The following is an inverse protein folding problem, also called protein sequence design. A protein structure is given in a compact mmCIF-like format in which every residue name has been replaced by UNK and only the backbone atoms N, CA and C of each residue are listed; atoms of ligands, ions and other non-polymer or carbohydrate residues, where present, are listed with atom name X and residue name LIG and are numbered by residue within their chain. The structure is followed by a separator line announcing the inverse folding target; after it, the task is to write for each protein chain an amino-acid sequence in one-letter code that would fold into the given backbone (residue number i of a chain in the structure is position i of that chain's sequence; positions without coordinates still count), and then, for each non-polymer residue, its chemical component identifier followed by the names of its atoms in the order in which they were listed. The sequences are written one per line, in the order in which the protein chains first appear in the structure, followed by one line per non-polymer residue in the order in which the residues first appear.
data_IF_538286206536
#
_entry.id   IF_538286206536
#
_cell.length_a   1.000
_cell.length_b   1.000
_cell.length_c   1.000
_cell.angle_alpha   90.00
_cell.angle_beta   90.00
_cell.angle_gamma   90.00
#
_symmetry.space_group_name_H-M   'P 1'
#
loop_
_entity.id
_entity.type
_entity.pdbx_description
1 polymer ?
#
# COMPACT_ATOMS: atom_id res chain seq x y z
N UNK A 1 -9.59 36.17 -71.52
CA UNK A 1 -9.75 36.74 -69.76
C UNK A 1 -10.62 35.32 -69.68
N UNK A 2 -9.75 34.32 -68.84
CA UNK A 2 -10.60 33.66 -68.36
C UNK A 2 -9.61 32.38 -67.49
N UNK A 3 -10.00 32.96 -65.59
CA UNK A 3 -9.29 32.41 -64.81
C UNK A 3 -9.35 30.97 -64.29
N UNK A 4 -8.20 30.28 -64.05
CA UNK A 4 -8.12 28.99 -63.60
C UNK A 4 -8.23 28.82 -62.20
N UNK A 5 -9.06 27.72 -62.00
CA UNK A 5 -8.89 27.76 -60.38
C UNK A 5 -7.47 26.80 -59.72
N UNK A 6 -7.01 26.57 -59.16
CA UNK A 6 -5.47 26.06 -58.48
C UNK A 6 -6.20 26.05 -57.14
N UNK A 7 -6.20 24.19 -56.84
CA UNK A 7 -5.90 24.21 -55.37
C UNK A 7 -6.64 24.77 -54.77
N UNK A 8 -7.42 24.07 -53.63
CA UNK A 8 -7.30 23.57 -52.23
C UNK A 8 -7.86 22.05 -51.83
N UNK A 9 -6.35 21.35 -51.53
CA UNK A 9 -6.55 20.21 -50.86
C UNK A 9 -6.70 20.43 -49.96
N UNK A 10 -7.44 21.10 -48.90
CA UNK A 10 -7.79 20.75 -47.26
C UNK A 10 -6.87 19.56 -46.95
N UNK A 11 -5.89 19.57 -46.31
CA UNK A 11 -5.26 18.70 -45.53
C UNK A 11 -6.22 18.39 -44.37
N UNK A 12 -6.14 16.85 -44.48
CA UNK A 12 -7.13 16.06 -43.52
C UNK A 12 -5.70 15.75 -42.42
N UNK A 13 -5.01 17.14 -41.68
CA UNK A 13 -4.20 16.66 -40.87
C UNK A 13 -4.79 17.19 -40.03
N UNK A 14 -5.79 16.22 -39.57
CA UNK A 14 -6.63 15.69 -37.92
C UNK A 14 -5.88 15.29 -37.01
N UNK A 15 -4.59 16.27 -36.79
CA UNK A 15 -4.35 16.64 -34.98
C UNK A 15 -4.70 15.10 -34.28
N UNK A 16 -3.66 14.28 -34.72
CA UNK A 16 -3.39 13.53 -34.20
C UNK A 16 -2.21 13.61 -33.34
N UNK A 17 -2.58 14.70 -32.30
CA UNK A 17 -1.65 14.77 -31.11
C UNK A 17 -1.86 12.98 -30.19
N UNK A 18 -1.21 12.32 -30.22
CA UNK A 18 -1.26 11.14 -29.67
C UNK A 18 -0.25 11.81 -28.96
N UNK A 19 -1.37 12.48 -27.68
CA UNK A 19 -0.66 12.34 -26.24
C UNK A 19 -0.17 11.06 -25.84
N UNK A 20 1.10 10.95 -25.94
CA UNK A 20 1.37 9.85 -25.23
C UNK A 20 1.62 10.14 -23.99
N UNK A 21 1.02 9.11 -23.28
CA UNK A 21 0.96 9.86 -21.72
C UNK A 21 2.27 9.18 -21.13
N UNK A 22 2.48 10.36 -20.83
CA UNK A 22 3.95 10.16 -20.12
C UNK A 22 3.87 9.72 -18.70
N UNK A 23 4.49 8.56 -19.35
CA UNK A 23 4.88 7.34 -17.83
C UNK A 23 6.07 7.70 -17.45
N UNK A 24 5.96 8.81 -16.10
CA UNK A 24 6.91 9.53 -15.59
C UNK A 24 7.44 8.09 -14.55
N UNK A 25 8.63 8.26 -14.37
CA UNK A 25 8.88 7.22 -12.67
C UNK A 25 9.00 8.00 -11.91
N UNK A 26 8.62 6.70 -10.98
CA UNK A 26 8.25 7.03 -9.56
C UNK A 26 9.81 7.31 -8.86
N UNK A 27 9.40 8.21 -7.49
CA UNK A 27 10.69 8.47 -6.95
C UNK A 27 11.08 7.04 -6.04
N UNK A 28 12.39 6.90 -6.17
CA UNK A 28 12.73 5.74 -5.39
C UNK A 28 12.26 6.14 -3.87
N UNK A 29 11.63 5.25 -3.28
CA UNK A 29 11.85 5.31 -1.76
C UNK A 29 13.12 4.27 -1.56
N UNK A 30 14.12 5.02 -0.37
CA UNK A 30 15.24 4.29 -0.09
C UNK A 30 14.76 2.93 1.18
N UNK A 31 13.74 3.55 2.02
CA UNK A 31 13.28 3.15 3.17
C UNK A 31 11.86 2.59 3.01
N UNK A 32 11.73 1.65 2.42
CA UNK A 32 10.11 1.42 2.45
C UNK A 32 9.75 0.41 3.74
N UNK A 33 9.08 0.78 4.67
CA UNK A 33 8.53 0.03 5.65
C UNK A 33 7.78 -1.24 5.05
N UNK A 34 8.06 -2.26 6.19
CA UNK A 34 7.59 -3.48 5.54
C UNK A 34 6.60 -4.06 6.37
N UNK A 35 5.56 -5.25 6.19
CA UNK A 35 4.86 -5.75 6.68
C UNK A 35 5.48 -6.71 7.72
N UNK A 36 5.11 -6.62 9.06
CA UNK A 36 6.11 -7.36 10.12
C UNK A 36 5.39 -8.67 11.15
N UNK A 37 3.99 -8.68 10.11
CA UNK A 37 3.03 -9.53 10.54
C UNK A 37 3.55 -10.60 10.09
N UNK A 38 4.24 -11.00 9.15
CA UNK A 38 5.26 -11.89 8.05
C UNK A 38 5.92 -13.18 9.16
N UNK A 39 5.58 -14.69 8.73
CA UNK A 39 5.68 -15.67 9.86
C UNK A 39 7.36 -15.37 8.79
N UNK A 40 8.00 -14.81 7.88
CA UNK A 40 9.19 -14.67 7.41
C UNK A 40 9.85 -13.68 7.88
N UNK A 41 9.14 -12.61 8.75
CA UNK A 41 9.74 -11.69 9.78
C UNK A 41 9.80 -12.37 11.24
N UNK A 42 9.79 -13.90 11.00
CA UNK A 42 9.42 -14.47 12.16
C UNK A 42 8.39 -14.49 13.31
N UNK A 43 7.56 -13.79 12.86
CA UNK A 43 6.28 -13.61 13.52
C UNK A 43 5.36 -14.98 13.48
N UNK A 44 4.39 -15.26 14.60
CA UNK A 44 3.68 -16.00 14.78
C UNK A 44 2.03 -15.29 15.52
N UNK A 45 1.14 -16.63 15.36
CA UNK A 45 0.32 -16.40 16.05
C UNK A 45 -0.09 -17.11 17.16
N UNK A 46 -0.30 -16.49 18.55
CA UNK A 46 -0.46 -16.78 19.68
C UNK A 46 -1.18 -17.58 20.16
N UNK A 47 -2.46 -16.76 19.86
CA UNK A 47 -4.19 -17.55 20.18
C UNK A 47 -4.93 -16.49 19.13
N UNK A 48 -6.27 -17.60 18.74
CA UNK A 48 -7.28 -17.07 18.05
C UNK A 48 -8.41 -17.22 18.93
N UNK A 49 -9.97 -17.13 18.56
CA UNK A 49 -10.80 -17.44 18.39
C UNK A 49 -11.85 -16.65 17.36
N UNK A 50 -12.36 -17.80 16.59
CA UNK A 50 -13.48 -17.04 15.34
C UNK A 50 -12.78 -16.59 14.40
N UNK A 51 -11.47 -16.92 14.49
CA UNK A 51 -10.96 -16.69 12.58
C UNK A 51 -9.60 -18.07 12.17
N UNK A 52 -10.45 -17.94 11.04
CA UNK A 52 -9.75 -19.26 9.90
C UNK A 52 -9.20 -18.68 8.44
N UNK A 53 -8.55 -19.61 8.23
CA UNK A 53 -7.41 -20.12 8.71
C UNK A 53 -6.20 -19.24 8.97
N UNK A 54 -5.72 -19.68 10.56
CA UNK A 54 -4.80 -18.32 11.82
C UNK A 54 -3.76 -18.41 10.56
N UNK A 55 -3.29 -19.06 10.12
CA UNK A 55 -2.06 -19.08 9.31
C UNK A 55 -1.98 -17.85 8.40
N UNK A 56 -3.48 -17.62 7.60
CA UNK A 56 -3.02 -16.14 6.59
C UNK A 56 -3.10 -15.17 7.45
N UNK A 57 -2.95 -15.01 8.78
CA UNK A 57 -2.74 -13.62 9.49
C UNK A 57 -0.56 -13.71 8.86
N UNK A 58 -0.55 -14.32 9.17
CA UNK A 58 1.21 -14.61 8.73
C UNK A 58 1.80 -14.96 7.99
N UNK A 59 0.69 -15.25 6.68
CA UNK A 59 1.25 -15.92 5.76
C UNK A 59 2.26 -14.91 4.31
N UNK A 60 1.70 -13.75 4.16
CA UNK A 60 2.07 -12.63 3.50
C UNK A 60 1.34 -13.07 1.63
N UNK A 61 0.55 -13.92 1.84
CA UNK A 61 -0.51 -13.79 0.51
C UNK A 61 -1.61 -12.95 0.50
N UNK A 62 -1.74 -11.81 0.09
CA UNK A 62 -2.85 -11.07 0.01
C UNK A 62 -4.17 -11.21 -0.57
N UNK A 63 -3.98 -12.97 -1.77
CA UNK A 63 -4.94 -13.25 -1.81
C UNK A 63 -5.54 -14.07 -0.93
N UNK A 64 -5.34 -14.87 -0.42
CA UNK A 64 -5.21 -15.92 0.70
C UNK A 64 -6.61 -14.88 1.90
N UNK A 65 -7.92 -15.39 1.50
CA UNK A 65 -8.90 -14.89 2.68
C UNK A 65 -8.92 -15.41 4.16
N UNK A 66 -8.57 -14.48 4.91
CA UNK A 66 -9.37 -14.67 6.61
C UNK A 66 -10.57 -14.68 6.95
N UNK A 67 -11.42 -15.89 7.10
CA UNK A 67 -12.42 -15.66 7.91
C UNK A 67 -12.49 -15.44 9.05
N UNK A 68 -13.57 -14.95 9.35
CA UNK A 68 -14.17 -14.16 10.71
C UNK A 68 -15.56 -14.45 11.02
N UNK A 69 -15.31 -15.08 11.95
CA UNK A 69 -17.13 -15.10 12.58
C UNK A 69 -17.81 -14.17 12.82
N UNK A 70 -18.88 -14.20 12.69
CA UNK A 70 -19.71 -13.35 13.86
C UNK A 70 -20.15 -13.39 14.70
N UNK A 71 -20.36 -12.44 15.29
CA UNK A 71 -20.03 -11.42 16.70
C UNK A 71 -18.59 -11.37 16.93
N UNK A 72 -18.01 -11.90 18.04
CA UNK A 72 -16.33 -11.58 18.17
C UNK A 72 -15.75 -12.58 18.14
N UNK A 73 -14.71 -12.38 17.55
CA UNK A 73 -13.49 -12.44 16.94
C UNK A 73 -12.12 -12.24 17.41
N UNK A 74 -11.39 -12.87 17.74
CA UNK A 74 -10.10 -12.84 18.33
C UNK A 74 -8.98 -13.21 17.66
N UNK A 75 -7.76 -12.29 17.38
CA UNK A 75 -6.53 -13.43 17.39
C UNK A 75 -5.11 -12.04 17.84
N UNK A 76 -4.44 -12.78 18.41
CA UNK A 76 -3.09 -12.35 18.86
C UNK A 76 -1.82 -12.75 18.27
N UNK A 77 -0.90 -11.76 17.50
CA UNK A 77 0.08 -11.93 16.96
C UNK A 77 1.07 -11.65 17.74
N UNK A 78 2.32 -12.43 17.81
CA UNK A 78 3.39 -12.45 18.59
C UNK A 78 4.88 -12.01 17.61
N UNK A 79 5.47 -10.82 17.81
CA UNK A 79 6.07 -10.48 16.87
C UNK A 79 7.60 -11.68 17.71
N UNK A 80 8.63 -11.42 16.30
CA UNK A 80 9.85 -11.96 17.01
C UNK A 80 10.24 -11.40 18.40
N UNK A 81 10.63 -9.92 18.12
CA UNK A 81 11.28 -8.91 19.24
C UNK A 81 10.09 -7.80 19.38
N UNK A 82 10.59 -7.42 20.59
CA UNK A 82 9.15 -5.86 21.23
C UNK A 82 9.85 -5.11 19.60
N UNK A 83 8.53 -4.20 19.15
CA UNK A 83 9.08 -3.21 18.03
C UNK A 83 8.00 -2.42 18.50
N UNK A 84 8.20 -1.26 17.60
CA UNK A 84 7.19 -0.20 17.44
C UNK A 84 6.38 -0.25 16.24
N UNK A 85 4.93 -0.20 16.20
CA UNK A 85 3.60 -0.55 15.38
C UNK A 85 3.17 0.56 15.22
N UNK A 86 3.39 1.26 14.03
CA UNK A 86 2.57 2.52 13.46
C UNK A 86 1.11 2.01 12.94
N UNK A 87 1.27 1.25 12.55
CA UNK A 87 -0.41 1.14 11.02
C UNK A 87 -0.67 -0.34 11.19
N UNK A 88 -1.51 -0.76 10.78
CA UNK A 88 -2.38 -1.93 11.41
C UNK A 88 -3.57 -1.87 9.82
N UNK A 89 -3.14 -2.70 8.84
CA UNK A 89 -4.09 -2.80 7.41
C UNK A 89 -4.84 -3.85 7.13
N UNK A 90 -5.98 -4.27 6.56
CA UNK A 90 -6.19 -5.02 5.98
C UNK A 90 -7.73 -4.81 4.99
N UNK A 91 -7.73 -5.66 3.72
CA UNK A 91 -8.70 -5.71 2.95
C UNK A 91 -10.20 -6.26 3.41
N UNK A 92 -11.49 -5.70 4.08
CA UNK A 92 -12.81 -6.12 4.33
C UNK A 92 -13.30 -6.54 2.76
N UNK A 93 -13.57 -8.17 2.49
CA UNK A 93 -14.55 -8.52 1.73
C UNK A 93 -15.99 -8.26 1.70
N UNK A 94 -16.23 -7.08 2.12
CA UNK A 94 -18.03 -6.24 1.93
C UNK A 94 -18.55 -6.88 3.42
N UNK A 95 -17.52 -6.85 4.41
CA UNK A 95 -18.24 -7.22 5.73
C UNK A 95 -18.43 -5.88 6.22
N UNK A 96 -18.88 -5.62 7.81
CA UNK A 96 -19.46 -4.59 8.42
C UNK A 96 -19.37 -5.34 10.13
N UNK A 97 -18.62 -4.20 10.59
CA UNK A 97 -18.57 -3.82 11.87
C UNK A 97 -17.41 -3.38 12.84
N UNK A 98 -16.59 -3.89 13.73
CA UNK A 98 -15.85 -2.74 14.57
C UNK A 98 -14.15 -3.58 14.83
N UNK A 99 -13.58 -3.24 14.63
CA UNK A 99 -11.97 -3.90 14.90
C UNK A 99 -11.28 -2.86 15.99
N UNK A 100 -10.95 -3.73 17.41
CA UNK A 100 -10.09 -3.02 18.17
C UNK A 100 -8.85 -3.30 17.66
N UNK A 101 -7.96 -2.83 18.33
CA UNK A 101 -6.37 -3.05 18.73
C UNK A 101 -5.98 -2.79 20.00
N UNK A 102 -4.87 -4.11 20.64
CA UNK A 102 -4.41 -3.45 21.56
C UNK A 102 -2.82 -3.86 21.80
N UNK A 103 -2.11 -3.35 22.20
CA UNK A 103 -0.73 -4.09 22.21
C UNK A 103 0.00 -4.51 23.57
N UNK A 104 0.98 -4.88 23.77
CA UNK A 104 1.29 -6.07 25.16
C UNK A 104 2.82 -5.91 24.67
N UNK A 105 3.54 -6.23 26.02
CA UNK A 105 5.42 -6.44 25.84
C UNK A 105 5.19 -7.85 26.27
N UNK A 106 4.17 -8.12 27.13
CA UNK A 106 4.54 -9.68 27.57
C UNK A 106 3.43 -10.43 27.52
N UNK A 107 2.26 -10.38 26.86
CA UNK A 107 0.79 -10.98 26.56
C UNK A 107 -0.23 -11.08 27.65
N UNK A 108 -0.10 -10.54 28.73
CA UNK A 108 -0.88 -10.31 30.11
C UNK A 108 -1.42 -8.94 30.00
N UNK A 109 -0.85 -7.92 29.67
CA UNK A 109 -0.97 -6.74 30.28
C UNK A 109 -1.21 -5.73 29.21
N UNK A 110 -2.72 -5.64 28.69
CA UNK A 110 -3.06 -5.05 26.77
C UNK A 110 -3.16 -3.70 27.62
N UNK A 111 -2.79 -2.86 26.49
CA UNK A 111 -2.91 -1.12 26.31
C UNK A 111 -3.59 -1.33 25.11
N UNK A 112 -4.75 -0.94 24.63
CA UNK A 112 -5.69 -0.02 23.77
C UNK A 112 -4.99 0.49 22.99
N UNK A 113 -4.97 0.76 22.09
CA UNK A 113 -4.35 1.06 20.94
C UNK A 113 -5.55 2.05 20.14
N UNK A 114 -6.22 1.40 19.11
CA UNK A 114 -6.99 2.55 18.51
C UNK A 114 -8.26 1.25 18.18
N UNK A 115 -9.50 1.66 17.87
CA UNK A 115 -10.85 1.50 17.34
C UNK A 115 -11.14 1.97 16.18
N UNK A 116 -11.48 1.33 14.99
CA UNK A 116 -12.26 1.29 13.66
C UNK A 116 -13.19 0.78 13.62
N UNK A 117 -14.21 1.56 12.72
CA UNK A 117 -15.95 0.89 12.19
C UNK A 117 -15.70 1.17 11.16
N UNK A 118 -16.33 0.40 10.40
CA UNK A 118 -16.37 -0.40 9.05
C UNK A 118 -17.32 -0.59 8.44
N UNK A 119 -17.86 0.27 7.56
CA UNK A 119 -19.15 -0.39 6.28
C UNK A 119 -18.91 -1.83 5.64
N UNK A 120 -19.68 -2.06 5.29
CA UNK A 120 -19.52 -3.02 3.58
C UNK A 120 -19.00 -2.61 2.84
N UNK A 121 -18.67 -0.99 2.68
CA UNK A 121 -18.66 -0.07 1.27
C UNK A 121 -16.87 -0.02 1.77
N UNK A 122 -16.40 -0.22 3.01
CA UNK A 122 -15.21 0.46 3.21
C UNK A 122 -14.17 -1.00 3.43
N UNK A 123 -14.08 -0.97 1.73
CA UNK A 123 -12.81 -2.06 1.37
C UNK A 123 -11.48 -2.14 1.82
N UNK A 124 -10.85 -0.73 2.29
CA UNK A 124 -9.60 -0.95 3.09
C UNK A 124 -9.89 0.11 4.06
N UNK A 125 -9.62 -1.09 5.15
CA UNK A 125 -9.33 -0.34 6.80
C UNK A 125 -8.21 -0.59 7.30
N UNK A 126 -7.71 0.57 8.26
CA UNK A 126 -6.55 1.32 8.28
C UNK A 126 -7.03 1.95 9.65
N UNK A 127 -5.85 1.33 10.50
CA UNK A 127 -5.92 1.80 11.74
C UNK A 127 -4.53 2.16 12.15
N UNK A 128 -4.67 3.16 12.74
CA UNK A 128 -3.08 4.18 12.92
C UNK A 128 -2.89 3.71 14.63
N UNK A 129 -1.84 3.27 15.10
CA UNK A 129 -1.54 3.17 16.26
C UNK A 129 -0.86 3.76 17.15
N UNK A 130 -0.60 5.10 16.34
CA UNK A 130 0.01 6.16 16.97
C UNK A 130 1.93 5.52 17.66
N UNK A 131 2.32 4.95 16.74
CA UNK A 131 3.71 4.51 17.07
C UNK A 131 3.98 3.65 18.59
N UNK A 132 2.42 2.75 18.48
CA UNK A 132 2.68 1.97 19.94
C UNK A 132 3.78 0.84 20.17
N UNK A 133 4.25 0.68 21.09
CA UNK A 133 5.43 -0.19 21.22
C UNK A 133 5.13 -1.78 22.28
N UNK A 134 5.38 -3.01 21.53
CA UNK A 134 4.41 -4.07 21.82
C UNK A 134 5.78 -5.08 21.12
N UNK A 135 4.86 -6.29 22.14
CA UNK A 135 5.51 -7.65 21.20
C UNK A 135 4.81 -8.70 20.41
N UNK A 136 3.39 -8.24 21.38
CA UNK A 136 2.17 -8.53 21.01
C UNK A 136 0.84 -7.51 20.71
N UNK A 137 0.55 -7.52 19.35
CA UNK A 137 -0.93 -7.27 18.87
C UNK A 137 -1.85 -8.12 19.29
N UNK A 138 -2.67 -7.54 19.34
CA UNK A 138 -3.64 -8.45 19.38
C UNK A 138 -5.37 -7.29 18.86
N UNK A 139 -5.61 -8.05 17.95
CA UNK A 139 -6.75 -7.92 17.14
C UNK A 139 -8.16 -8.23 17.99
N UNK A 140 -9.55 -7.60 18.11
CA UNK A 140 -10.94 -8.29 18.58
C UNK A 140 -11.72 -7.76 17.47
N UNK A 141 -12.58 -8.43 16.53
CA UNK A 141 -13.63 -7.90 15.76
C UNK A 141 -14.92 -8.15 16.52
N UNK A 142 -15.52 -7.50 15.95
CA UNK A 142 -16.97 -7.25 16.27
C UNK A 142 -18.03 -7.00 15.34
N UNK A 143 -18.52 -7.98 14.80
CA UNK A 143 -18.70 -8.53 13.16
C UNK A 143 -20.53 -8.74 13.53
N UNK A 144 -21.48 -7.90 12.61
CA UNK A 144 -22.85 -8.47 12.23
C UNK A 144 -22.89 -9.56 12.12
N UNK A 145 -22.21 -10.06 11.09
CA UNK A 145 -22.42 -11.04 9.63
C UNK A 145 -20.60 -11.54 9.97
N UNK A 146 -20.27 -12.89 9.91
CA UNK A 146 -19.26 -13.80 9.52
C UNK A 146 -19.08 -13.28 7.52
N UNK A 147 -17.67 -13.36 7.88
CA UNK A 147 -17.52 -13.12 6.39
C UNK A 147 -15.55 -13.01 6.38
N UNK A 148 -15.14 -12.23 5.43
CA UNK A 148 -13.70 -12.51 5.13
C UNK A 148 -13.05 -11.28 5.13
N UNK A 149 -11.79 -11.44 5.90
CA UNK A 149 -10.63 -10.14 5.53
C UNK A 149 -10.07 -10.76 4.52
N UNK A 150 -8.83 -10.17 4.07
CA UNK A 150 -7.78 -9.66 3.06
C UNK A 150 -6.05 -9.38 3.49
N UNK A 151 -5.56 -10.09 2.65
CA UNK A 151 -3.96 -8.80 2.82
C UNK A 151 -4.11 -7.93 4.36
N UNK A 152 -4.15 -8.81 5.00
CA UNK A 152 -3.77 -8.17 6.73
C UNK A 152 -2.06 -7.91 6.53
N UNK A 153 -1.69 -6.58 7.33
CA UNK A 153 -0.76 -6.05 7.04
C UNK A 153 -0.64 -5.14 8.78
N UNK A 154 0.89 -5.47 9.27
CA UNK A 154 1.09 -4.41 10.46
C UNK A 154 2.53 -3.91 9.64
N UNK A 155 2.22 -2.57 9.95
CA UNK A 155 3.79 -1.51 9.65
C UNK A 155 4.19 -0.92 11.21
N UNK A 156 5.65 -0.96 10.90
CA UNK A 156 6.18 -0.54 11.80
C UNK A 156 7.57 -0.26 12.25
N UNK A 157 8.72 -0.55 13.27
CA UNK A 157 10.03 0.16 12.47
C UNK A 157 10.42 -0.53 11.86
N UNK A 158 10.32 -1.72 10.67
CA UNK A 158 11.17 -2.08 10.19
C UNK A 158 10.65 -2.03 8.74
N UNK A 159 12.27 -2.10 8.15
CA UNK A 159 12.40 -1.57 6.45
C UNK A 159 12.87 -2.49 5.96
N UNK A 160 12.94 -2.73 4.72
CA UNK A 160 13.35 -3.31 3.37
C UNK A 160 14.67 -3.96 3.74
N UNK A 161 15.42 -2.88 4.08
CA UNK A 161 16.69 -3.21 4.97
C UNK A 161 17.61 -3.84 5.46
N UNK A 162 16.26 -4.39 6.42
CA UNK A 162 16.49 -5.35 7.80
C UNK A 162 16.33 -6.96 7.11
N UNK A 163 15.73 -6.99 5.98
CA UNK A 163 15.70 -8.40 5.11
C UNK A 163 16.40 -8.33 4.40
N UNK A 164 16.93 -9.65 4.01
CA UNK A 164 17.29 -10.38 2.96
C UNK A 164 16.68 -11.34 2.19
N UNK A 165 16.61 -11.35 1.03
CA UNK A 165 15.84 -12.49 0.26
C UNK A 165 16.18 -13.47 -0.92
N UNK A 166 16.29 -14.75 -0.43
CA UNK A 166 16.88 -15.38 -1.03
C UNK A 166 15.92 -16.47 -2.23
N UNK A 167 16.05 -16.79 -3.58
CA UNK A 167 15.18 -17.67 -4.06
C UNK A 167 15.78 -19.03 -4.14
N UNK A 168 15.11 -19.90 -3.93
CA UNK A 168 15.68 -21.03 -3.73
C UNK A 168 15.72 -22.05 -5.26
N UNK A 169 16.40 -22.28 -6.00
CA UNK A 169 16.97 -23.12 -7.37
C UNK A 169 15.92 -24.58 -7.29
N UNK A 170 15.55 -24.66 -6.11
CA UNK A 170 14.66 -25.92 -5.85
C UNK A 170 13.57 -26.26 -5.88
N UNK A 171 12.99 -24.73 -5.92
CA UNK A 171 11.74 -24.66 -5.26
C UNK A 171 11.32 -24.91 -4.50
N UNK A 172 11.98 -25.05 -3.09
CA UNK A 172 11.85 -25.44 -1.55
C UNK A 172 11.76 -23.80 -0.80
N UNK A 173 10.51 -23.61 0.00
CA UNK A 173 10.36 -22.43 0.88
C UNK A 173 8.63 -22.26 1.29
N UNK A 174 9.16 -20.79 1.01
CA UNK A 174 7.41 -20.32 1.26
C UNK A 174 7.66 -19.33 -0.23
N UNK A 175 6.00 -19.12 -0.54
CA UNK A 175 5.84 -18.31 -1.10
C UNK A 175 6.12 -16.48 -0.81
N UNK A 176 6.69 -16.23 -1.40
CA UNK A 176 7.16 -14.11 -1.42
C UNK A 176 6.84 -13.63 -2.23
N UNK A 177 5.65 -12.77 -1.62
CA UNK A 177 5.34 -11.59 -2.53
C UNK A 177 6.22 -10.65 -2.69
N UNK A 178 6.70 -10.73 -4.02
CA UNK A 178 7.88 -9.97 -4.80
C UNK A 178 7.60 -8.45 -5.18
N UNK A 179 6.58 -8.40 -4.77
CA UNK A 179 5.96 -6.45 -4.86
C UNK A 179 5.79 -5.86 -3.26
N UNK A 180 6.06 -6.83 -2.24
CA UNK A 180 5.65 -6.33 -0.94
C UNK A 180 7.53 -5.80 -0.62
N UNK A 181 7.17 -5.02 0.63
CA UNK A 181 8.50 -4.62 0.73
C UNK A 181 9.25 -5.62 1.51
N UNK A 182 8.98 -6.83 2.02
CA UNK A 182 10.05 -7.75 2.39
C UNK A 182 10.57 -8.05 0.90
N UNK A 183 10.33 -8.24 -0.06
CA UNK A 183 9.98 -8.66 -1.37
C UNK A 183 11.03 -8.08 -2.34
N UNK A 184 11.51 -7.05 -1.60
CA UNK A 184 12.17 -6.03 -2.50
C UNK A 184 11.49 -5.54 -3.39
N UNK A 185 10.52 -5.70 -3.54
CA UNK A 185 9.53 -4.93 -4.77
C UNK A 185 9.85 -3.24 -5.15
N UNK A 186 9.92 -2.65 -5.84
CA UNK A 186 9.59 -0.94 -5.91
C UNK A 186 8.96 -0.70 -7.03
N UNK A 187 7.46 -0.38 -7.02
CA UNK A 187 6.36 0.57 -8.21
C UNK A 187 7.18 1.71 -8.41
N UNK A 188 7.71 1.47 -9.85
CA UNK A 188 8.38 2.24 -10.78
C UNK A 188 7.89 2.98 -11.26
N UNK A 189 6.34 2.59 -12.07
CA UNK A 189 5.60 3.41 -12.70
C UNK A 189 3.91 2.96 -12.56
N UNK A 190 3.50 4.22 -12.94
CA UNK A 190 1.69 3.77 -12.38
C UNK A 190 1.12 4.73 -13.74
N UNK A 191 0.14 4.00 -14.41
CA UNK A 191 -0.78 4.73 -15.19
C UNK A 191 -2.33 4.37 -15.13
N UNK A 192 -3.22 5.49 -15.51
CA UNK A 192 -3.20 6.51 -14.91
C UNK A 192 -1.92 7.41 -14.24
N UNK A 193 -1.44 7.83 -14.61
CA UNK A 193 -0.58 8.87 -13.12
C UNK A 193 -1.28 9.37 -11.70
N UNK A 194 -0.68 8.95 -10.95
CA UNK A 194 -1.14 9.35 -9.77
C UNK A 194 -0.95 11.13 -9.37
N UNK A 195 -1.87 11.80 -9.69
CA UNK A 195 -1.27 13.59 -9.26
C UNK A 195 -1.38 13.45 -7.53
N UNK A 196 -0.60 13.61 -6.35
CA UNK A 196 -0.97 14.02 -5.28
C UNK A 196 -0.24 12.40 -4.06
N UNK A 197 -1.40 11.27 -4.80
CA UNK A 197 -1.14 10.48 -3.87
C UNK A 197 -0.16 9.14 -4.15
N UNK A 198 0.70 9.45 -4.59
CA UNK A 198 2.32 8.72 -4.68
C UNK A 198 2.85 7.90 -3.25
N UNK A 199 3.03 8.76 -2.13
CA UNK A 199 3.38 8.11 -0.65
C UNK A 199 2.77 6.75 -0.45
N UNK A 200 1.37 6.73 -0.38
CA UNK A 200 0.47 5.90 0.13
C UNK A 200 0.89 4.17 -0.90
N UNK A 201 0.78 4.20 -1.92
CA UNK A 201 1.07 3.51 -2.70
C UNK A 201 2.24 2.93 -2.88
N UNK A 202 3.47 3.58 -2.48
CA UNK A 202 4.98 2.84 -2.07
C UNK A 202 4.49 2.37 -1.11
N UNK A 203 4.07 2.64 0.52
CA UNK A 203 4.18 1.99 1.49
C UNK A 203 3.49 0.83 1.49
N UNK A 204 2.16 0.79 1.20
CA UNK A 204 1.30 -0.18 1.60
C UNK A 204 1.43 -0.80 0.47
N UNK A 205 2.10 -1.11 -0.42
CA UNK A 205 1.51 -1.49 -2.12
C UNK A 205 -0.01 -1.13 -2.33
N UNK A 206 -0.70 -0.46 -2.12
CA UNK A 206 -1.70 -0.25 -2.74
C UNK A 206 -2.30 0.81 -3.56
N UNK A 207 -2.41 0.73 -5.07
CA UNK A 207 -2.28 1.63 -5.92
C UNK A 207 -3.83 2.43 -6.03
N UNK A 208 -4.25 3.58 -5.38
CA UNK A 208 -5.42 4.32 -6.02
C UNK A 208 -5.32 4.91 -7.29
N UNK A 209 -6.05 4.33 -8.59
CA UNK A 209 -5.74 5.25 -9.59
C UNK A 209 -7.28 5.73 -9.68
N UNK A 210 -6.68 7.37 -10.32
CA UNK A 210 -7.65 8.35 -10.70
C UNK A 210 -8.75 7.58 -11.39
N UNK A 211 -9.73 8.22 -11.74
CA UNK A 211 -10.68 8.18 -12.79
C UNK A 211 -10.08 8.40 -14.00
N UNK A 212 -10.92 8.26 -14.62
CA UNK A 212 -10.00 7.91 -15.82
C UNK A 212 -9.79 7.31 -17.48
N UNK A 213 -10.97 7.81 -18.35
CA UNK A 213 -11.24 7.36 -19.99
C UNK A 213 -10.37 6.21 -20.29
N UNK A 214 -8.72 6.09 -20.05
CA UNK A 214 -8.40 4.97 -20.30
C UNK A 214 -8.31 3.93 -20.19
N UNK A 215 -8.75 2.88 -20.93
CA UNK A 215 -9.00 1.67 -21.08
C UNK A 215 -8.58 0.63 -20.01
N UNK A 216 -6.96 1.20 -19.56
CA UNK A 216 -6.09 0.25 -18.55
C UNK A 216 -5.79 0.89 -17.36
N UNK A 217 -5.55 0.46 -16.22
CA UNK A 217 -4.96 0.31 -15.45
C UNK A 217 -3.42 -0.37 -15.02
N UNK A 218 -2.70 0.18 -15.12
CA UNK A 218 -1.05 -0.25 -15.47
C UNK A 218 -0.06 -0.15 -14.14
N UNK A 219 0.41 -0.78 -13.27
CA UNK A 219 1.56 -0.81 -12.89
C UNK A 219 2.93 -1.15 -12.78
N UNK A 220 4.08 -1.15 -12.83
CA UNK A 220 4.96 -1.34 -13.04
C UNK A 220 6.39 -1.51 -12.29
N UNK A 221 6.48 -2.54 -11.41
CA UNK A 221 7.41 -3.07 -10.24
C UNK A 221 9.06 -3.43 -11.15
N UNK A 222 9.96 -2.97 -10.44
CA UNK A 222 11.35 -3.42 -10.70
C UNK A 222 11.41 -3.90 -8.59
N UNK A 223 11.93 -5.16 -9.31
CA UNK A 223 11.56 -6.34 -8.37
C UNK A 223 13.18 -6.76 -7.79
N UNK A 224 14.33 -5.60 -7.96
CA UNK A 224 15.93 -5.27 -7.51
C UNK A 224 16.80 -6.57 -8.56
N UNK A 225 16.20 -7.36 -9.08
CA UNK A 225 16.73 -8.29 -9.15
C UNK A 225 16.20 -9.24 -10.57
N UNK A 226 16.75 -10.29 -11.29
CA UNK A 226 15.74 -11.67 -11.89
C UNK A 226 15.41 -12.16 -10.85
N UNK A 227 14.52 -12.58 -10.91
CA UNK A 227 13.19 -13.14 -9.66
C UNK A 227 12.77 -14.50 -10.97
N UNK A 228 12.52 -15.72 -10.40
CA UNK A 228 11.77 -16.74 -10.84
C UNK A 228 10.47 -16.84 -10.37
N UNK A 229 9.66 -16.68 -11.25
CA UNK A 229 8.42 -16.46 -10.67
C UNK A 229 7.07 -17.21 -10.95
N UNK A 230 5.95 -17.58 -10.70
CA UNK A 230 5.39 -18.78 -10.89
C UNK A 230 3.95 -18.49 -10.73
N UNK A 231 3.52 -17.31 -9.80
CA UNK A 231 2.32 -16.85 -9.62
C UNK A 231 2.34 -15.56 -9.46
N UNK A 232 1.30 -14.91 -9.98
CA UNK A 232 0.59 -13.62 -9.78
C UNK A 232 -0.86 -13.34 -9.64
N UNK A 233 -1.01 -11.74 -9.09
CA UNK A 233 -2.12 -11.94 -8.67
C UNK A 233 -2.48 -10.15 -8.40
N UNK A 234 -3.64 -10.02 -7.79
CA UNK A 234 -4.46 -8.87 -7.36
C UNK A 234 -5.20 -8.79 -6.21
N UNK A 235 -5.57 -8.23 -5.30
CA UNK A 235 -6.59 -7.80 -4.54
C UNK A 235 -6.98 -5.90 -5.24
N UNK A 236 -7.85 -5.93 -5.60
CA UNK A 236 -8.44 -4.56 -6.49
C UNK A 236 -10.22 -4.65 -5.95
N UNK A 237 -10.40 -3.53 -6.48
CA UNK A 237 -11.97 -2.98 -6.41
C UNK A 237 -12.69 -4.09 -6.63
N UNK A 238 -14.02 -4.12 -5.75
CA UNK A 238 -15.02 -5.37 -6.03
C UNK A 238 -15.97 -5.13 -7.46
N UNK A 239 -15.52 -5.22 -8.89
CA UNK A 239 -16.12 -5.90 -9.64
C UNK A 239 -15.55 -6.15 -10.76
N UNK A 240 -16.00 -6.62 -11.88
CA UNK A 240 -15.44 -7.25 -12.70
C UNK A 240 -14.36 -6.79 -13.46
N UNK A 241 -12.84 -7.71 -14.00
CA UNK A 241 -11.82 -6.54 -14.32
C UNK A 241 -10.80 -7.95 -14.54
N UNK A 242 -10.18 -7.91 -15.65
CA UNK A 242 -9.43 -8.66 -16.36
C UNK A 242 -8.08 -8.11 -16.13
N UNK A 243 -7.20 -9.36 -15.79
CA UNK A 243 -5.80 -9.11 -15.24
C UNK A 243 -4.89 -9.85 -16.63
N UNK A 244 -3.96 -9.01 -17.16
CA UNK A 244 -2.92 -9.25 -17.53
C UNK A 244 -1.42 -8.79 -17.40
N UNK A 245 -0.55 -9.82 -17.53
CA UNK A 245 0.56 -9.41 -16.69
C UNK A 245 1.74 -9.95 -17.98
N UNK A 246 3.05 -8.54 -17.80
CA UNK A 246 3.94 -9.15 -18.56
C UNK A 246 5.55 -8.90 -17.64
N UNK A 247 6.26 -9.30 -18.25
CA UNK A 247 7.50 -9.71 -17.26
C UNK A 247 8.77 -9.71 -18.24
N UNK A 248 9.71 -8.61 -17.74
CA UNK A 248 10.66 -8.55 -18.45
C UNK A 248 11.99 -8.52 -17.88
N UNK A 249 12.97 -8.87 -18.44
CA UNK A 249 14.60 -8.94 -18.07
C UNK A 249 14.99 -7.22 -18.10
N UNK A 250 14.55 -6.82 -18.97
CA UNK A 250 15.06 -5.64 -19.84
C UNK A 250 14.35 -4.67 -19.39
N UNK A 251 13.87 -3.41 -18.76
CA UNK A 251 12.83 -2.31 -18.72
C UNK A 251 12.68 -1.53 -20.38
N UNK A 252 11.82 -2.12 -20.84
CA UNK A 252 11.11 -1.17 -22.05
C UNK A 252 11.10 -0.06 -21.63
N UNK A 253 11.80 0.96 -22.42
CA UNK A 253 12.21 2.44 -21.86
C UNK A 253 12.68 2.85 -23.40
N UNK A 254 12.10 4.45 -23.48
CA UNK A 254 12.69 4.65 -24.86
C UNK A 254 12.40 6.48 -24.42
N UNK A 255 13.96 7.23 -25.06
CA UNK A 255 13.84 8.68 -24.99
C UNK A 255 12.12 9.72 -24.95
N UNK A 256 11.44 9.90 -24.27
CA UNK A 256 10.41 11.11 -24.71
C UNK A 256 11.47 12.07 -25.61
N UNK A 257 10.19 13.02 -26.09
CA UNK A 257 10.87 14.07 -26.76
C UNK A 257 11.99 14.84 -26.18
N UNK A 258 11.58 15.15 -25.01
CA UNK A 258 12.74 16.14 -24.21
C UNK A 258 14.20 15.06 -23.37
N UNK A 259 14.35 13.93 -24.31
CA UNK A 259 15.72 13.26 -24.09
C UNK A 259 15.15 12.35 -22.50
N UNK A 260 14.36 12.72 -22.05
CA UNK A 260 14.04 11.71 -20.70
C UNK A 260 13.56 10.16 -20.97
N UNK A 261 13.94 9.42 -20.13
CA UNK A 261 13.85 8.10 -20.25
C UNK A 261 12.00 7.93 -19.91
N UNK A 262 11.72 7.30 -20.33
CA UNK A 262 9.56 6.83 -19.66
C UNK A 262 9.85 5.71 -20.45
N UNK A 263 8.63 4.65 -19.45
CA UNK A 263 8.12 3.61 -20.29
C UNK A 263 7.67 3.59 -21.74
N UNK A 264 8.00 2.64 -22.39
CA UNK A 264 7.52 2.57 -23.47
C UNK A 264 5.58 1.93 -23.80
N UNK A 265 4.72 2.00 -23.65
CA UNK A 265 3.45 1.45 -23.89
C UNK A 265 3.03 0.56 -24.86
N UNK A 266 4.50 0.81 -26.37
CA UNK A 266 4.04 -0.02 -27.46
C UNK A 266 4.21 -1.55 -27.51
N UNK A 267 4.93 -1.75 -26.40
CA UNK A 267 5.30 -2.90 -25.85
C UNK A 267 5.07 -4.10 -25.66
N UNK A 268 2.83 -3.52 -24.97
CA UNK A 268 1.70 -4.28 -24.57
C UNK A 268 1.21 -4.46 -25.99
N UNK A 269 1.31 -4.07 -27.67
CA UNK A 269 1.02 -4.27 -28.05
C UNK A 269 1.58 -5.35 -29.09
N UNK A 270 2.86 -5.39 -29.16
CA UNK A 270 3.80 -6.96 -29.81
C UNK A 270 3.93 -7.87 -28.89
N UNK A 271 4.13 -7.74 -27.07
CA UNK A 271 4.46 -8.49 -27.02
C UNK A 271 3.08 -9.82 -26.12
N UNK A 272 3.27 -10.41 -26.14
CA UNK A 272 1.86 -11.81 -25.47
C UNK A 272 2.14 -11.86 -23.60
N UNK A 273 1.29 -11.55 -22.80
CA UNK A 273 1.00 -11.90 -21.41
C UNK A 273 1.42 -12.74 -21.26
N UNK A 274 2.43 -12.77 -19.96
CA UNK A 274 3.08 -14.04 -19.80
C UNK A 274 1.91 -14.93 -18.54
N UNK A 275 1.05 -14.36 -18.26
CA UNK A 275 -0.15 -14.30 -17.49
C UNK A 275 -1.56 -13.62 -17.70
N UNK A 276 -2.69 -14.25 -17.85
CA UNK A 276 -3.74 -14.04 -17.81
C UNK A 276 -4.45 -14.08 -16.63
N UNK A 277 -5.88 -13.52 -16.49
CA UNK A 277 -6.76 -14.05 -16.07
C UNK A 277 -8.46 -13.11 -15.86
N UNK A 278 -9.54 -13.09 -15.22
CA UNK A 278 -10.26 -12.54 -14.99
C UNK A 278 -11.16 -12.75 -14.03
N UNK A 279 -11.50 -11.90 -13.36
CA UNK A 279 -12.38 -11.94 -12.19
C UNK A 279 -13.97 -11.28 -12.49
N UNK A 280 -14.74 -12.05 -13.24
CA UNK A 280 -15.87 -12.43 -14.11
C UNK A 280 -17.03 -12.13 -12.83
N UNK A 281 -16.71 -11.99 -11.73
CA UNK A 281 -17.67 -11.75 -10.70
C UNK A 281 -17.98 -10.14 -9.69
N UNK A 282 -16.55 -9.83 -10.10
CA UNK A 282 -16.43 -8.51 -9.14
C UNK A 282 -15.64 -8.62 -7.51
N UNK A 283 -15.26 -10.02 -7.32
CA UNK A 283 -15.15 -10.29 -6.39
C UNK A 283 -14.02 -9.50 -5.54
N UNK A 284 -13.05 -9.11 -6.47
CA UNK A 284 -11.97 -7.93 -5.92
C UNK A 284 -10.55 -8.41 -5.82
N UNK A 285 -10.64 -9.57 -6.38
CA UNK A 285 -9.89 -10.64 -6.11
C UNK A 285 -9.30 -11.71 -6.65
N UNK A 286 -8.04 -11.46 -7.87
CA UNK A 286 -7.89 -12.80 -8.46
C UNK A 286 -6.47 -13.06 -8.58
N UNK A 287 -6.58 -14.70 -8.93
CA UNK A 287 -5.10 -15.25 -8.73
C UNK A 287 -4.74 -15.88 -10.12
N UNK A 288 -3.66 -15.77 -10.47
CA UNK A 288 -3.56 -16.63 -11.94
C UNK A 288 -1.84 -17.26 -11.81
N UNK A 289 -1.84 -18.26 -11.91
CA UNK A 289 -0.70 -19.15 -12.13
C UNK A 289 -0.10 -19.44 -13.78
N UNK A 290 1.46 -18.84 -13.44
CA UNK A 290 1.92 -19.60 -14.96
C UNK A 290 1.82 -20.75 -15.04
N UNK A 291 2.05 -21.27 -17.02
CA UNK A 291 1.97 -22.64 -17.12
C UNK A 291 3.88 -23.06 -16.55
N UNK A 292 4.92 -21.99 -16.46
CA UNK A 292 6.01 -22.50 -16.82
C UNK A 292 6.50 -20.82 -15.59
N UNK A 293 7.71 -21.13 -15.04
CA UNK A 293 8.38 -20.53 -14.02
C UNK A 293 8.85 -19.03 -15.18
N UNK A 294 8.32 -18.18 -14.74
CA UNK A 294 8.88 -17.02 -15.51
C UNK A 294 10.42 -16.04 -14.93
N UNK A 295 11.15 -16.24 -15.30
CA UNK A 295 12.73 -15.23 -15.07
C UNK A 295 12.41 -13.62 -15.64
N UNK A 296 11.97 -12.93 -14.73
CA UNK A 296 12.13 -11.66 -14.77
C UNK A 296 12.20 -10.54 -13.09
N UNK A 297 12.72 -9.04 -14.32
CA UNK A 297 13.27 -8.01 -13.32
C UNK A 297 12.22 -7.12 -13.45
N UNK A 298 11.60 -6.94 -13.98
CA UNK A 298 10.45 -6.20 -14.73
C UNK A 298 9.26 -6.72 -14.21
N UNK A 299 7.88 -5.87 -13.69
CA UNK A 299 6.93 -7.04 -14.24
C UNK A 299 5.72 -5.65 -14.11
N UNK A 300 4.83 -5.61 -15.71
CA UNK A 300 3.82 -4.76 -15.48
C UNK A 300 2.56 -5.55 -15.05
N UNK A 301 1.87 -5.24 -14.51
CA UNK A 301 0.07 -5.66 -13.92
C UNK A 301 -0.93 -4.79 -14.90
N UNK A 302 -1.64 -5.04 -15.67
CA UNK A 302 -2.65 -4.16 -16.10
C UNK A 302 -3.74 -4.86 -16.25
N UNK A 303 -5.18 -3.75 -15.34
CA UNK A 303 -6.23 -4.28 -14.96
C UNK A 303 -7.10 -3.32 -16.32
N UNK A 304 -7.85 -4.38 -16.50
CA UNK A 304 -8.92 -3.76 -17.73
C UNK A 304 -10.21 -4.10 -16.98
N UNK A 305 -10.73 -3.04 -15.93
CA UNK A 305 -12.28 -2.95 -15.50
C UNK A 305 -12.88 -2.54 -16.55
N UNK A 306 -14.30 -3.84 -16.28
CA UNK A 306 -15.41 -3.07 -17.31
C UNK A 306 -16.02 -2.38 -17.48
N UNK A 307 -16.21 -1.01 -16.68
CA UNK A 307 -16.44 -0.08 -16.68
C UNK A 307 -15.13 0.91 -16.03
N UNK A 308 -15.06 2.43 -16.71
CA UNK A 308 -14.38 3.53 -16.11
C UNK A 308 -14.64 3.87 -14.96
N UNK A 309 -14.24 3.46 -13.69
CA UNK A 309 -14.41 3.64 -12.33
C UNK A 309 -14.01 4.75 -11.78
N UNK A 310 -14.92 5.55 -10.87
CA UNK A 310 -14.39 6.20 -9.96
C UNK A 310 -13.71 5.60 -8.73
N UNK A 311 -12.29 5.96 -8.68
CA UNK A 311 -11.66 5.20 -7.49
C UNK A 311 -11.24 3.83 -7.47
N UNK A 312 -10.49 3.52 -8.46
CA UNK A 312 -10.39 2.28 -9.14
C UNK A 312 -8.87 1.72 -7.97
N UNK A 313 -8.77 0.56 -6.87
CA UNK A 313 -7.67 0.09 -6.01
C UNK A 313 -6.90 -0.67 -6.47
N UNK A 314 -5.96 -0.84 -6.37
CA UNK A 314 -5.13 -2.37 -6.88
C UNK A 314 -4.01 -2.48 -6.18
N UNK A 315 -4.05 -3.92 -5.40
CA UNK A 315 -2.46 -4.26 -5.06
C UNK A 315 -2.05 -5.26 -5.71
N UNK A 316 -0.86 -5.31 -6.00
CA UNK A 316 -0.38 -6.82 -6.34
C UNK A 316 0.74 -7.75 -5.82
N UNK A 317 0.01 -8.78 -6.61
CA UNK A 317 0.88 -10.12 -5.68
C UNK A 317 1.70 -10.81 -7.09
N UNK A 318 3.22 -10.40 -6.27
CA UNK A 318 4.03 -10.91 -7.90
C UNK A 318 4.65 -12.35 -7.05
N UNK A 319 4.15 -13.28 -7.27
CA UNK A 319 4.67 -14.72 -6.23
C UNK A 319 5.70 -15.59 -6.82
N UNK A 320 6.65 -15.90 -5.85
CA UNK A 320 7.47 -16.96 -5.90
C UNK A 320 8.06 -17.40 -5.14
N UNK A 321 8.94 -18.49 -4.69
CA UNK A 321 9.20 -19.83 -3.68
C UNK A 321 10.72 -18.65 -3.37
N UNK A 322 10.48 -18.66 -2.10
CA UNK A 322 12.17 -18.56 -1.49
C UNK A 322 12.06 -18.67 -0.19
N UNK A 323 13.02 -17.40 0.91
CA UNK A 323 13.08 -17.60 2.23
C UNK A 323 13.63 -16.21 2.24
N UNK A 324 12.87 -15.31 3.24
CA UNK A 324 13.13 -14.31 3.83
C UNK A 324 13.96 -14.11 5.20
N UNK A 325 14.77 -13.72 5.45
CA UNK A 325 15.39 -13.80 6.85
C UNK A 325 15.42 -12.38 7.25
N UNK A 326 15.11 -12.28 8.63
CA UNK A 326 15.22 -10.79 9.01
C UNK A 326 16.80 -10.50 9.41
N UNK A 327 17.41 -9.90 9.07
CA UNK A 327 18.98 -9.48 9.75
C UNK A 327 18.94 -7.72 10.16
N UNK A 328 17.69 -7.29 10.53
CA UNK A 328 17.85 -6.20 11.12
C UNK A 328 18.55 -6.37 12.81
N UNK A 329 19.52 -6.02 12.69
CA UNK A 329 20.31 -6.01 13.93
C UNK A 329 19.46 -5.18 15.46
N UNK A 330 19.82 -5.35 16.28
CA UNK A 330 19.40 -4.95 17.55
C UNK A 330 19.83 -3.35 17.76
N UNK A 331 19.28 -2.25 16.85
CA UNK A 331 19.59 -1.08 17.55
C UNK A 331 18.77 -1.15 19.22
N UNK A 332 19.11 -1.64 19.74
CA UNK A 332 18.91 -1.60 21.27
C UNK A 332 18.35 -0.28 21.04
N UNK A 333 17.83 0.48 21.96
CA UNK A 333 17.54 1.65 22.65
C UNK A 333 18.28 0.88 24.18
N UNK A 334 19.34 0.51 24.29
CA UNK A 334 20.24 0.29 25.36
C UNK A 334 19.83 1.41 26.18
N UNK A 335 19.07 1.92 27.02
CA UNK A 335 19.00 2.72 28.20
C UNK A 335 20.43 2.55 28.95
N UNK A 336 21.34 3.50 28.33
CA UNK A 336 22.83 3.32 28.86
C UNK A 336 22.55 4.25 29.91
N UNK A 337 22.63 3.53 30.90
CA UNK A 337 22.74 4.39 32.72
C UNK A 337 24.29 4.31 32.45
N UNK A 338 24.20 5.75 32.49
CA UNK A 338 25.56 6.25 32.28
C UNK A 338 26.01 6.96 33.34
N UNK A 339 26.58 5.90 34.29
CA UNK A 339 27.65 6.24 35.45
C UNK A 339 28.36 7.26 35.47
N UNK A 340 27.56 8.63 35.17
CA UNK A 340 28.71 9.62 35.06
C UNK A 340 29.41 10.20 36.57
N UNK A 341 30.44 9.91 36.75
CA UNK A 341 31.94 9.81 37.87
C UNK A 341 31.62 11.44 37.31
N UNK A 342 31.82 12.06 38.63
CA UNK A 342 31.84 13.71 39.05
C UNK A 342 33.28 13.91 38.77
N UNK A 343 33.15 15.45 37.66
CA UNK A 343 34.42 16.36 37.58
C UNK A 343 33.76 17.66 37.86
N UNK A 344 34.80 18.18 38.82
CA UNK A 344 34.45 19.83 39.00
C UNK A 344 35.00 20.28 37.98
N UNK A 345 34.60 21.48 37.22
CA UNK A 345 35.23 22.14 36.19
C UNK A 345 34.72 23.58 36.22
N UNK A 346 35.56 24.48 36.48
CA UNK A 346 35.39 25.96 37.10
C UNK A 346 34.82 26.63 35.77
N UNK A 347 34.01 27.79 36.41
CA UNK A 347 33.42 28.93 35.71
C UNK A 347 34.52 30.06 35.14
N UNK A 348 34.55 30.28 33.76
CA UNK A 348 34.85 31.92 33.42
C UNK A 348 34.45 32.25 32.43
N UNK A 349 33.95 33.35 32.54
CA UNK A 349 32.60 34.17 31.64
C UNK A 349 33.29 34.62 30.28
N UNK A 350 32.52 34.98 29.38
CA UNK A 350 32.70 35.38 27.97
C UNK A 350 31.53 36.05 27.47
N UNK A 351 31.29 37.38 27.48
CA UNK A 351 30.04 38.08 27.19
C UNK A 351 30.26 38.25 25.68
N UNK A 352 29.32 38.06 24.60
CA UNK A 352 29.07 38.77 23.62
C UNK A 352 27.64 38.87 23.59
N UNK A 353 26.73 40.32 23.41
CA UNK A 353 25.38 40.97 23.33
C UNK A 353 25.27 40.61 21.81
N UNK A 354 23.96 40.35 21.51
CA UNK A 354 22.99 41.04 20.42
C UNK A 354 21.74 40.91 20.58
N UNK A 355 20.64 41.78 20.90
CA UNK A 355 19.44 42.24 21.62
C UNK A 355 18.12 41.62 19.97
N UNK A 356 17.09 42.01 20.04
CA UNK A 356 16.11 41.13 20.07
C UNK A 356 14.81 41.03 18.74
N UNK A 357 13.58 40.88 19.33
CA UNK A 357 12.41 41.08 18.51
C UNK A 357 12.36 40.06 16.98
N UNK A 358 10.97 39.17 17.02
CA UNK A 358 9.69 39.09 17.01
C UNK A 358 9.14 38.12 16.77
N UNK A 359 7.95 37.77 18.01
CA UNK A 359 7.03 37.06 18.07
C UNK A 359 5.52 37.35 17.55
N UNK A 360 5.50 36.24 16.95
CA UNK A 360 4.15 36.57 16.09
C UNK A 360 3.61 35.49 16.51
N UNK A 361 2.09 36.04 17.03
CA UNK A 361 0.68 35.16 17.72
C UNK A 361 -0.39 36.24 17.10
N UNK A 362 -0.92 35.62 16.68
CA UNK A 362 -2.70 35.91 16.56
C UNK A 362 -3.89 34.94 16.95
N UNK A 363 -4.26 35.70 18.09
CA UNK A 363 -5.42 35.24 18.01
C UNK A 363 -6.40 36.48 17.84
N UNK A 364 -7.57 36.03 17.38
CA UNK A 364 -8.93 37.20 17.79
C UNK A 364 -9.15 38.37 16.74
N UNK A 365 -9.98 38.73 16.45
CA UNK A 365 -10.75 39.73 15.77
C UNK A 365 -12.13 38.97 15.37
N UNK A 366 -13.37 39.33 16.37
CA UNK A 366 -14.58 39.24 16.51
C UNK A 366 -15.17 40.18 15.50
N UNK A 367 -15.98 40.87 14.75
CA UNK A 367 -17.18 41.29 14.63
C UNK A 367 -18.30 41.16 14.25
N UNK A 368 -19.04 41.60 15.60
CA UNK A 368 -20.64 41.15 15.40
C UNK A 368 -21.35 42.51 14.94
N UNK A 369 -22.72 41.87 13.95
CA UNK A 369 -23.70 42.55 13.54
C UNK A 369 -24.50 41.66 14.54
N UNK A 370 -25.58 42.54 14.82
CA UNK A 370 -26.55 42.09 15.35
C UNK A 370 -28.06 42.44 14.66
N UNK A 371 -29.11 41.89 15.77
CA UNK A 371 -29.97 41.40 15.11
C UNK A 371 -31.42 41.96 14.53
N UNK A 372 -32.30 41.42 13.93
CA UNK A 372 -33.64 41.33 14.26
C UNK A 372 -34.65 39.93 14.19
N UNK A 373 -35.64 39.73 15.31
CA UNK A 373 -36.66 38.99 15.54
C UNK A 373 -37.83 38.99 14.64
N UNK A 374 -38.60 37.51 14.33
CA UNK A 374 -39.54 37.73 14.68
C UNK A 374 -40.01 35.70 14.97
N UNK A 375 -40.66 36.19 15.55
CA UNK A 375 -41.81 34.75 16.52
C UNK A 375 -42.72 34.29 16.04
N UNK A 376 -43.10 33.16 15.58
CA UNK A 376 -44.38 32.72 15.14
C UNK A 376 -44.88 31.25 15.92
N UNK A 377 -44.97 31.10 17.04
CA UNK A 377 -45.71 29.86 17.51
C UNK A 377 -46.88 29.30 16.51
N UNK A 378 -46.87 27.79 16.34
CA UNK A 378 -47.62 27.33 15.70
C UNK A 378 -47.78 25.85 16.66
N UNK A 379 -49.20 25.83 17.36
CA UNK A 379 -49.26 24.64 18.43
C UNK A 379 -50.28 23.93 17.65
N UNK A 380 -50.53 22.57 17.97
CA UNK A 380 -51.70 21.32 17.55
C UNK A 380 -52.62 21.07 16.35
N UNK A 381 -52.96 19.94 16.32
CA UNK A 381 -53.60 19.02 15.75
C UNK A 381 -53.85 18.59 14.60
N UNK A 382 -53.73 17.30 14.23
CA UNK A 382 -54.64 16.16 14.21
C UNK A 382 -53.84 14.84 14.44
#
# INVERSE_FOLDING_TARGET
MKKAPVFVLLTTASLLTMSVAKWSRLPGNESKQVNMSLSSAGTTVSSSDGVTPIAALTAGDPLRPINLAGGRSSAVIKFTKQSVISRATFVSDGIEGKVSTSVSSDGKAWNPAVASVFAPADRFVSMDLGRAQGRYLRLEFELIRGGSIRSFQVFGSHTAADYEVTQNSDGSGSMINFASGIGGGRLIYVNPELYGARSDALEANQIDFPESDEKYRTAVYDLGQVRSLSEFGSVHSPRPVRLAVYAFETLPEKEDWRGRLAFDPTVFESTQPVASGEDASGAGSLKVKTRDTVKARYVALRWEPDFNPPNFTASAHIGGVGTATFNGGGSGNGNGQGNGQGGEGKEDGGKQNVDPINTFNPQNSANGVGPNGTSSNGVSNN
#
